data_IF_289242696128
#
_entry.id   IF_289242696128
#
_cell.length_a   1.000
_cell.length_b   1.000
_cell.length_c   1.000
_cell.angle_alpha   90.00
_cell.angle_beta   90.00
_cell.angle_gamma   90.00
#
_symmetry.space_group_name_H-M   'P 1'
#
loop_
_entity.id
_entity.type
_entity.pdbx_description
1 polymer ?
#
# COMPACT_ATOMS: atom_id res chain seq x y z
N UNK A 1 -15.09 18.53 -3.47
CA UNK A 1 -14.76 18.51 -3.61
C UNK A 1 -13.62 17.78 -3.69
N UNK A 2 -13.77 17.30 -3.25
CA UNK A 2 -13.07 17.32 -3.41
C UNK A 2 -12.51 17.20 -3.05
N UNK A 3 -11.31 17.75 -2.36
CA UNK A 3 -10.33 18.15 -2.16
C UNK A 3 -9.47 17.53 -1.71
N UNK A 4 -9.56 16.16 -1.51
CA UNK A 4 -8.88 15.17 -0.53
C UNK A 4 -8.31 14.72 -1.96
N UNK A 5 -8.45 14.51 -3.02
CA UNK A 5 -8.12 14.15 -3.94
C UNK A 5 -7.05 14.74 -4.67
N UNK A 6 -7.17 16.13 -4.21
CA UNK A 6 -5.32 16.70 -5.00
C UNK A 6 -4.60 16.58 -4.04
N UNK A 7 -4.52 15.98 -3.06
CA UNK A 7 -3.41 15.49 -2.49
C UNK A 7 -2.44 13.81 -3.03
N UNK A 8 -2.99 13.84 -3.86
CA UNK A 8 -2.91 12.33 -5.31
C UNK A 8 -2.62 12.50 -5.82
N UNK A 9 -1.41 12.47 -6.05
CA UNK A 9 -0.68 11.83 -7.56
C UNK A 9 -0.60 10.87 -8.28
N UNK A 10 -0.20 10.87 -8.86
CA UNK A 10 0.18 9.15 -10.41
C UNK A 10 1.45 8.79 -9.44
N UNK A 11 2.36 9.27 -8.97
CA UNK A 11 3.37 9.10 -8.72
C UNK A 11 3.10 8.70 -7.38
N UNK A 12 2.27 8.86 -6.40
CA UNK A 12 2.38 8.13 -5.68
C UNK A 12 1.81 6.85 -5.45
N UNK A 13 1.20 5.96 -6.34
CA UNK A 13 1.17 4.76 -6.71
C UNK A 13 2.29 3.89 -7.75
N UNK A 14 2.38 2.74 -6.83
CA UNK A 14 3.56 1.92 -7.46
C UNK A 14 3.24 0.27 -7.49
N UNK A 15 3.46 -0.39 -8.67
CA UNK A 15 3.21 -1.97 -9.01
C UNK A 15 3.62 -2.73 -7.61
N UNK A 16 2.47 -3.28 -7.02
CA UNK A 16 3.15 -4.10 -6.16
C UNK A 16 4.28 -4.91 -6.06
N UNK A 17 4.35 -5.29 -7.14
CA UNK A 17 5.43 -6.20 -7.57
C UNK A 17 6.96 -5.53 -6.97
N UNK A 18 7.02 -3.93 -7.67
CA UNK A 18 8.04 -3.02 -7.78
C UNK A 18 8.06 -2.78 -7.19
N UNK A 19 6.99 -2.49 -5.51
CA UNK A 19 7.06 -1.93 -4.16
C UNK A 19 7.72 -2.57 -3.46
N UNK A 20 7.25 -4.40 -3.18
CA UNK A 20 7.52 -5.17 -2.56
C UNK A 20 9.35 -4.98 -2.37
N UNK A 21 9.98 -4.93 -3.88
CA UNK A 21 11.52 -4.52 -3.98
C UNK A 21 11.86 -3.40 -3.77
N UNK A 22 11.14 -2.09 -3.72
CA UNK A 22 11.75 -0.87 -3.63
C UNK A 22 12.24 -0.55 -2.40
N UNK A 23 13.55 0.34 -2.61
CA UNK A 23 14.39 0.35 -1.51
C UNK A 23 13.77 1.28 0.33
N UNK A 24 12.69 1.90 -0.51
CA UNK A 24 11.99 2.55 0.68
C UNK A 24 11.12 1.86 0.97
N UNK A 25 11.15 0.60 1.07
CA UNK A 25 10.08 -0.40 1.68
C UNK A 25 10.52 -1.10 2.67
N UNK A 26 10.58 -0.89 4.10
CA UNK A 26 11.04 -0.82 5.13
C UNK A 26 10.80 -2.64 5.11
N UNK A 27 9.82 -3.43 4.87
CA UNK A 27 9.89 -5.00 4.87
C UNK A 27 10.23 -5.60 4.28
N UNK A 28 10.59 -6.70 4.60
CA UNK A 28 10.86 -8.00 3.31
C UNK A 28 9.54 -8.42 2.69
N UNK A 29 10.12 -9.17 1.61
CA UNK A 29 9.24 -9.76 0.46
C UNK A 29 8.71 -10.30 1.33
N UNK A 30 8.64 -11.34 2.59
CA UNK A 30 7.52 -12.03 3.06
C UNK A 30 6.88 -11.17 3.60
N UNK A 31 7.27 -10.32 4.58
CA UNK A 31 6.58 -9.86 5.25
C UNK A 31 5.57 -9.09 4.79
N UNK A 32 5.94 -8.32 3.63
CA UNK A 32 5.00 -7.48 2.62
C UNK A 32 3.92 -8.13 2.05
N UNK A 33 4.11 -9.78 1.71
CA UNK A 33 3.67 -10.55 0.97
C UNK A 33 2.01 -11.20 1.87
N UNK A 34 2.63 -10.83 3.30
CA UNK A 34 1.86 -11.19 4.09
C UNK A 34 0.73 -10.16 4.73
N UNK A 35 1.52 -9.24 4.67
CA UNK A 35 0.34 -8.02 4.61
C UNK A 35 -0.44 -7.91 3.53
N UNK A 36 0.07 -8.12 2.03
CA UNK A 36 -1.06 -8.41 1.46
C UNK A 36 -2.48 -9.22 1.23
N UNK A 37 -1.47 -10.33 1.70
CA UNK A 37 -2.56 -11.70 1.69
C UNK A 37 -3.70 -11.45 3.02
N UNK A 38 -3.39 -10.66 4.16
CA UNK A 38 -4.20 -10.54 5.08
C UNK A 38 -5.06 -8.97 5.17
N UNK A 39 -4.55 -8.50 4.27
CA UNK A 39 -5.16 -7.10 4.21
C UNK A 39 -6.79 -6.55 4.57
N UNK A 40 -7.40 -7.69 4.36
CA UNK A 40 -8.77 -7.55 5.00
C UNK A 40 -8.97 -7.12 6.27
N UNK A 41 -8.21 -8.29 6.91
CA UNK A 41 -7.95 -8.52 8.21
C UNK A 41 -7.32 -7.26 8.99
N UNK A 42 -6.23 -7.03 8.33
CA UNK A 42 -5.12 -5.97 9.18
C UNK A 42 -5.11 -4.27 9.21
N UNK A 43 -6.12 -3.98 7.67
CA UNK A 43 -6.31 -2.63 7.77
C UNK A 43 -5.68 -2.05 6.57
N UNK A 44 -4.87 -3.26 5.68
CA UNK A 44 -3.84 -2.41 4.69
C UNK A 44 -4.97 -2.62 3.38
N UNK A 45 -5.89 -2.91 3.20
CA UNK A 45 -7.01 -3.27 2.19
C UNK A 45 -6.43 -1.48 1.22
N UNK A 46 -7.17 -0.96 2.13
CA UNK A 46 -7.00 0.91 1.51
C UNK A 46 -5.78 0.93 0.97
N UNK A 47 -4.55 0.91 1.14
CA UNK A 47 -3.20 0.82 0.62
C UNK A 47 -3.31 -0.11 -0.60
N UNK A 48 -3.95 -1.08 -1.11
CA UNK A 48 -3.83 -1.42 -2.33
C UNK A 48 -5.03 -1.25 -3.47
N UNK A 49 -4.40 -0.93 -4.44
CA UNK A 49 -5.53 -0.73 -5.65
C UNK A 49 -5.81 -1.92 -6.81
N UNK A 50 -7.04 -2.24 -6.59
CA UNK A 50 -6.54 -3.43 -7.59
C UNK A 50 -7.15 -2.81 -9.36
N UNK A 51 -6.18 -2.54 -10.15
CA UNK A 51 -6.52 -2.81 -11.30
C UNK A 51 -7.27 -3.82 -12.65
N UNK A 52 -7.05 -4.79 -12.10
CA UNK A 52 -7.37 -6.07 -12.69
C UNK A 52 -6.91 -7.01 -11.70
N UNK A 53 -7.39 -8.33 -12.06
CA UNK A 53 -7.34 -9.82 -11.99
C UNK A 53 -6.15 -10.17 -11.19
N UNK A 54 -5.35 -9.57 -12.18
CA UNK A 54 -3.49 -9.70 -12.10
C UNK A 54 -2.74 -8.87 -11.73
N UNK A 55 -3.03 -7.30 -11.68
CA UNK A 55 -2.60 -5.91 -11.49
C UNK A 55 -3.18 -5.44 -10.01
N UNK A 56 -2.27 -4.88 -8.73
CA UNK A 56 -2.35 -4.32 -7.85
C UNK A 56 -1.32 -3.14 -8.05
N UNK A 57 -1.80 -2.21 -7.30
CA UNK A 57 -0.76 -0.75 -7.31
C UNK A 57 -1.11 -0.60 -5.98
N UNK A 58 0.34 -0.49 -4.99
CA UNK A 58 0.08 0.24 -3.77
C UNK A 58 0.41 1.54 -3.93
N UNK A 59 -1.02 2.40 -3.10
CA UNK A 59 -0.59 3.70 -2.71
C UNK A 59 0.37 4.26 -1.41
N UNK A 60 1.24 5.01 -1.86
CA UNK A 60 2.28 4.74 -1.03
C UNK A 60 1.79 5.59 -0.19
N UNK A 61 1.32 6.19 0.33
CA UNK A 61 0.66 7.55 1.09
C UNK A 61 -0.18 7.13 2.40
N UNK A 62 -1.12 5.93 1.90
CA UNK A 62 -2.25 4.75 2.53
C UNK A 62 -1.14 3.92 3.20
N UNK A 63 -0.45 3.19 2.23
CA UNK A 63 0.56 2.14 2.96
C UNK A 63 1.14 2.68 4.22
N UNK A 64 2.07 4.20 3.90
CA UNK A 64 2.46 4.94 5.25
C UNK A 64 1.99 4.90 6.20
N UNK A 65 0.66 5.40 6.01
CA UNK A 65 -0.62 5.46 7.21
C UNK A 65 -0.61 4.41 7.79
N UNK A 66 -0.63 3.28 6.97
CA UNK A 66 -1.32 2.15 7.62
C UNK A 66 0.00 1.67 8.54
N UNK A 67 0.63 1.96 8.10
CA UNK A 67 2.06 1.16 9.43
C UNK A 67 2.16 1.83 10.65
N UNK A 68 2.09 3.80 9.98
CA UNK A 68 1.77 4.07 10.79
C UNK A 68 1.02 4.08 12.51
N UNK A 69 -0.03 3.79 11.26
CA UNK A 69 -1.44 3.31 12.59
C UNK A 69 -1.03 1.80 13.74
N UNK A 70 0.20 0.90 13.32
CA UNK A 70 0.02 -0.01 13.97
C UNK A 70 1.22 -0.02 14.79
N UNK A 71 1.88 1.03 15.27
CA UNK A 71 2.96 2.11 16.00
C UNK A 71 2.49 1.44 17.30
N UNK A 72 0.97 1.46 17.73
CA UNK A 72 0.41 1.26 18.95
C UNK A 72 0.25 0.54 19.35
N UNK A 73 0.40 -0.78 18.60
CA UNK A 73 -0.15 -2.22 18.72
C UNK A 73 0.08 -3.07 19.47
#
# INVERSE_FOLDING_TARGET
MTNTHLNTTLGDFCPKDVFANHPDNPLTESEFNWLFKNRDANGFKEAFVRVNARKFLVHIPSFTQCLADRRGA
#
